data_IF_461946768316
#
_entry.id   IF_461946768316
#
_cell.length_a   1.000
_cell.length_b   1.000
_cell.length_c   1.000
_cell.angle_alpha   90.00
_cell.angle_beta   90.00
_cell.angle_gamma   90.00
#
_symmetry.space_group_name_H-M   'P 1'
#
loop_
_entity.id
_entity.type
_entity.pdbx_description
1 polymer ?
#
# COMPACT_ATOMS: atom_id res chain seq x y z
N UNK A 1 -29.97 13.92 31.60
CA UNK A 1 -28.88 14.99 31.26
C UNK A 1 -28.49 15.67 30.01
N UNK A 2 -29.17 16.87 29.50
CA UNK A 2 -29.30 17.55 28.20
C UNK A 2 -27.82 17.61 28.12
N UNK A 3 -26.59 17.43 27.92
CA UNK A 3 -25.18 17.41 26.90
C UNK A 3 -25.54 18.29 25.51
N UNK A 4 -25.82 19.46 26.09
CA UNK A 4 -25.71 20.90 24.10
C UNK A 4 -24.28 20.99 24.66
N UNK A 5 -23.95 20.57 23.92
CA UNK A 5 -22.58 20.08 23.03
C UNK A 5 -21.95 21.14 21.94
N UNK A 6 -22.17 22.32 22.37
CA UNK A 6 -21.55 23.09 20.44
C UNK A 6 -20.68 22.53 19.83
N UNK A 7 -21.00 21.92 18.78
CA UNK A 7 -20.39 21.29 17.87
C UNK A 7 -19.54 22.59 17.14
N UNK A 8 -20.40 23.40 16.82
CA UNK A 8 -20.12 24.34 15.86
C UNK A 8 -19.08 25.35 16.21
N UNK A 9 -18.50 25.46 17.67
CA UNK A 9 -18.19 26.22 18.37
C UNK A 9 -16.23 26.29 17.97
N UNK A 10 -15.68 24.92 17.57
CA UNK A 10 -14.74 24.49 17.07
C UNK A 10 -14.60 24.20 15.97
N UNK A 11 -15.52 25.06 14.97
CA UNK A 11 -15.34 25.00 13.13
C UNK A 11 -14.17 25.62 12.55
N UNK A 12 -13.46 26.72 13.38
CA UNK A 12 -12.30 27.36 13.08
C UNK A 12 -10.93 26.47 13.32
N UNK A 13 -11.02 25.74 14.73
CA UNK A 13 -9.66 24.89 14.59
C UNK A 13 -9.99 23.34 13.88
N UNK A 14 -11.37 23.11 13.81
CA UNK A 14 -11.17 21.71 12.97
C UNK A 14 -10.66 22.26 11.36
N UNK A 15 -10.82 23.69 10.77
CA UNK A 15 -10.78 24.12 9.58
C UNK A 15 -8.93 23.86 8.90
N UNK A 16 -8.59 24.46 10.66
CA UNK A 16 -7.09 24.82 10.68
C UNK A 16 -6.41 23.30 10.32
N UNK A 17 -6.74 22.49 11.50
CA UNK A 17 -6.52 21.12 11.33
C UNK A 17 -6.68 20.70 10.44
N UNK A 18 -7.66 20.45 9.70
CA UNK A 18 -7.78 19.68 7.98
C UNK A 18 -6.78 20.32 7.40
N UNK A 19 -6.57 21.63 7.06
CA UNK A 19 -5.80 22.47 6.02
C UNK A 19 -4.45 22.06 6.37
N UNK A 20 -4.05 21.65 7.89
CA UNK A 20 -2.26 21.35 7.91
C UNK A 20 -2.40 20.04 7.33
N UNK A 21 -3.22 18.88 7.81
CA UNK A 21 -3.20 17.46 7.46
C UNK A 21 -3.24 17.57 6.12
N UNK A 22 -4.26 18.33 5.44
CA UNK A 22 -3.85 18.48 3.91
C UNK A 22 -2.80 18.93 2.61
N UNK A 23 -1.88 19.52 3.87
CA UNK A 23 -0.96 20.73 3.29
C UNK A 23 0.43 19.48 3.53
N UNK A 24 0.21 18.87 4.70
CA UNK A 24 1.09 17.79 5.26
C UNK A 24 1.01 16.67 3.67
N UNK A 25 0.05 15.87 3.25
CA UNK A 25 -0.09 14.79 2.98
C UNK A 25 0.03 15.44 1.61
N UNK A 26 -0.33 16.30 1.23
CA UNK A 26 0.14 16.85 -0.38
C UNK A 26 1.57 17.20 -0.51
N UNK A 27 2.13 17.65 0.67
CA UNK A 27 3.85 17.86 0.56
C UNK A 27 4.66 16.20 0.42
N UNK A 28 4.02 15.51 1.32
CA UNK A 28 4.42 14.18 1.30
C UNK A 28 3.81 13.38 -0.05
N UNK A 29 3.43 13.42 -0.81
CA UNK A 29 3.05 12.88 -1.81
C UNK A 29 4.14 13.85 -3.08
N UNK A 30 4.39 14.64 -3.08
CA UNK A 30 5.04 15.36 -3.63
C UNK A 30 6.76 15.25 -3.47
N UNK A 31 7.00 14.81 -2.52
CA UNK A 31 8.57 14.78 -1.69
C UNK A 31 8.68 13.54 -1.41
N UNK A 32 8.02 12.39 -1.59
CA UNK A 32 8.03 11.13 -0.85
C UNK A 32 7.41 9.94 -1.71
N UNK A 33 6.95 10.30 -2.60
CA UNK A 33 5.88 9.72 -3.42
C UNK A 33 4.80 8.69 -3.14
N UNK A 34 4.43 7.19 -3.64
CA UNK A 34 3.69 6.33 -2.82
C UNK A 34 4.44 5.35 -2.74
N UNK A 35 4.31 4.77 -1.88
CA UNK A 35 5.27 3.13 -1.57
C UNK A 35 4.46 2.16 -2.88
N UNK A 36 4.86 2.02 -4.10
CA UNK A 36 3.76 1.28 -4.82
C UNK A 36 4.16 -0.14 -3.85
N UNK A 37 2.67 -0.91 -4.16
CA UNK A 37 3.24 -2.23 -3.67
C UNK A 37 3.35 -3.28 -4.90
N UNK A 38 3.64 -4.36 -4.94
CA UNK A 38 4.20 -5.73 -6.22
C UNK A 38 2.95 -5.93 -7.47
N UNK A 39 1.85 -5.19 -6.22
CA UNK A 39 0.63 -5.45 -7.68
C UNK A 39 1.04 -4.30 -8.90
N UNK A 40 1.67 -3.33 -8.15
CA UNK A 40 1.57 -1.94 -9.09
C UNK A 40 2.77 -2.05 -9.76
N UNK A 41 3.83 -1.86 -9.32
CA UNK A 41 5.19 -2.09 -9.66
C UNK A 41 5.56 -3.71 -10.75
N UNK A 42 4.87 -5.18 -10.03
CA UNK A 42 5.48 -6.18 -11.32
C UNK A 42 6.48 -6.42 -10.10
N UNK A 43 6.85 -7.66 -9.91
CA UNK A 43 7.98 -8.74 -9.62
C UNK A 43 7.59 -9.91 -8.75
N UNK A 44 7.99 -10.59 -7.74
CA UNK A 44 8.34 -11.26 -7.39
C UNK A 44 8.22 -11.80 -5.86
N UNK A 45 7.12 -12.40 -5.47
CA UNK A 45 6.61 -12.38 -3.80
C UNK A 45 7.21 -13.76 -3.49
N UNK A 46 7.75 -14.41 -2.68
CA UNK A 46 8.84 -15.32 -2.05
C UNK A 46 8.27 -15.69 -0.60
N UNK A 47 7.34 -16.86 -0.11
CA UNK A 47 7.19 -17.02 1.24
C UNK A 47 8.08 -18.30 1.26
N UNK A 48 8.60 -18.27 2.95
CA UNK A 48 9.31 -18.99 3.49
C UNK A 48 9.04 -19.22 4.31
N UNK A 49 9.15 -20.53 4.74
CA UNK A 49 9.37 -21.22 6.51
C UNK A 49 10.73 -21.23 7.03
N UNK A 50 10.78 -21.08 8.07
CA UNK A 50 12.28 -21.74 8.61
C UNK A 50 11.93 -22.27 10.20
N UNK A 51 12.94 -23.18 10.18
CA UNK A 51 12.38 -24.52 11.51
C UNK A 51 12.65 -23.65 13.00
N UNK A 52 13.32 -22.21 12.93
CA UNK A 52 13.55 -21.72 13.62
C UNK A 52 12.98 -19.96 13.29
N UNK A 53 13.11 -19.10 14.54
CA UNK A 53 12.83 -17.82 14.45
C UNK A 53 13.91 -17.01 13.43
N UNK A 54 13.19 -16.55 12.78
CA UNK A 54 13.78 -15.91 11.24
C UNK A 54 14.48 -14.08 11.42
N UNK A 55 15.75 -14.47 11.36
CA UNK A 55 16.68 -13.31 11.27
C UNK A 55 16.02 -12.22 10.19
N UNK A 56 15.57 -11.50 10.23
CA UNK A 56 15.22 -10.94 9.33
C UNK A 56 16.40 -9.80 8.50
N UNK A 57 17.14 -9.28 9.99
CA UNK A 57 18.73 -8.32 9.41
C UNK A 57 18.99 -9.22 8.40
N UNK A 58 19.45 -10.72 8.68
CA UNK A 58 20.69 -11.54 8.33
C UNK A 58 20.08 -12.19 7.28
N UNK A 59 18.92 -12.49 6.61
CA UNK A 59 18.24 -12.86 5.16
C UNK A 59 18.29 -11.57 4.19
N UNK A 60 18.23 -10.26 4.90
CA UNK A 60 18.35 -9.44 4.30
C UNK A 60 19.62 -8.80 3.96
N UNK A 61 20.40 -9.08 4.76
CA UNK A 61 21.85 -9.04 3.85
C UNK A 61 22.81 -9.82 3.10
N UNK A 62 22.11 -11.38 3.37
CA UNK A 62 22.19 -12.73 2.84
C UNK A 62 21.59 -12.09 1.12
N UNK A 63 20.75 -11.92 1.02
CA UNK A 63 19.87 -11.48 -0.34
C UNK A 63 20.94 -10.29 -0.85
N UNK A 64 21.33 -9.53 -0.43
CA UNK A 64 22.24 -8.31 -1.36
C UNK A 64 23.19 -8.58 -1.76
N UNK A 65 23.94 -9.72 -0.91
CA UNK A 65 25.17 -10.27 -1.13
C UNK A 65 25.37 -11.39 -2.46
N UNK A 66 23.38 -11.81 -2.43
CA UNK A 66 23.70 -12.65 -3.29
C UNK A 66 23.12 -12.01 -4.66
N UNK A 67 22.86 -10.47 -5.07
CA UNK A 67 22.28 -10.50 -6.41
C UNK A 67 21.12 -9.56 -6.12
N UNK A 68 20.20 -9.70 -5.08
CA UNK A 68 19.38 -9.64 -4.94
C UNK A 68 18.97 -8.18 -4.19
N UNK A 69 19.59 -6.75 -4.95
CA UNK A 69 19.30 -5.68 -4.68
C UNK A 69 17.77 -4.97 -4.59
N UNK A 70 17.32 -4.34 -3.32
CA UNK A 70 15.98 -4.12 -3.45
C UNK A 70 15.15 -4.79 -2.96
N UNK A 71 15.58 -5.88 -2.22
CA UNK A 71 14.50 -6.90 -1.91
C UNK A 71 14.17 -6.19 -0.58
N UNK A 72 13.26 -6.28 -0.36
CA UNK A 72 12.03 -6.22 0.77
C UNK A 72 12.16 -7.63 1.47
N UNK A 73 12.34 -7.42 2.82
CA UNK A 73 12.05 -8.70 3.64
C UNK A 73 11.65 -8.43 5.19
N UNK A 74 10.40 -9.15 5.49
CA UNK A 74 9.58 -8.83 6.70
C UNK A 74 9.06 -10.33 7.10
N UNK A 75 8.29 -10.61 8.26
CA UNK A 75 7.92 -11.70 8.95
C UNK A 75 6.34 -11.20 8.29
N UNK A 76 6.21 -12.57 8.20
CA UNK A 76 4.50 -12.56 7.58
C UNK A 76 3.35 -14.16 8.62
N UNK A 77 3.05 -13.45 9.63
CA UNK A 77 1.74 -13.74 10.37
C UNK A 77 2.67 -14.71 11.66
N UNK A 78 4.04 -15.12 11.61
CA UNK A 78 5.04 -15.83 12.64
C UNK A 78 6.09 -15.22 12.57
N UNK A 79 7.09 -15.47 13.33
CA UNK A 79 8.32 -15.14 13.62
C UNK A 79 9.14 -15.86 12.62
N UNK A 80 8.52 -17.25 12.26
CA UNK A 80 9.37 -18.13 11.46
C UNK A 80 8.90 -18.46 9.87
N UNK A 81 7.80 -17.52 9.38
CA UNK A 81 7.32 -17.24 8.24
C UNK A 81 7.61 -15.63 8.18
N UNK A 82 8.66 -15.74 6.56
CA UNK A 82 8.97 -14.59 5.94
C UNK A 82 8.53 -14.52 4.60
N UNK A 83 8.53 -13.15 4.28
CA UNK A 83 7.50 -13.08 3.02
C UNK A 83 8.88 -12.19 2.45
N UNK A 84 9.42 -12.45 1.35
CA UNK A 84 10.57 -11.67 0.53
C UNK A 84 9.59 -11.67 -0.80
N UNK A 85 9.78 -9.30 -0.92
CA UNK A 85 9.42 -8.98 -2.35
C UNK A 85 10.81 -8.72 -3.09
N UNK A 86 11.07 -9.00 -4.13
CA UNK A 86 11.63 -8.94 -4.92
C UNK A 86 11.11 -7.71 -6.38
N UNK A 87 11.19 -6.49 -6.59
CA UNK A 87 10.56 -5.38 -7.33
C UNK A 87 11.18 -6.19 -8.64
N UNK A 88 10.25 -6.02 -9.61
CA UNK A 88 11.30 -5.41 -11.13
C UNK A 88 11.82 -7.14 -11.50
N UNK A 89 12.06 -8.22 -10.36
CA UNK A 89 12.14 -9.46 -10.96
C UNK A 89 11.29 -10.33 -11.11
N UNK A 90 11.29 -10.89 -12.31
CA UNK A 90 10.47 -12.34 -12.53
C UNK A 90 11.44 -13.45 -13.20
N UNK A 91 11.34 -14.24 -12.67
CA UNK A 91 12.04 -15.46 -13.16
C UNK A 91 11.64 -17.00 -12.37
N UNK A 92 11.32 -17.89 -13.30
CA UNK A 92 10.83 -19.51 -12.85
C UNK A 92 11.93 -19.59 -12.07
N UNK A 93 13.23 -19.58 -11.78
CA UNK A 93 14.35 -20.32 -11.39
C UNK A 93 14.00 -19.62 -9.71
N UNK A 94 13.97 -18.47 -9.79
CA UNK A 94 13.96 -17.40 -8.80
C UNK A 94 13.85 -17.89 -7.27
N UNK A 95 12.59 -18.48 -6.96
CA UNK A 95 12.37 -19.62 -5.99
C UNK A 95 13.29 -20.48 -5.23
N UNK A 96 13.93 -21.66 -6.40
CA UNK A 96 15.09 -22.25 -5.60
C UNK A 96 16.11 -21.50 -5.86
N UNK A 97 16.54 -20.75 -6.36
CA UNK A 97 17.89 -20.06 -5.83
C UNK A 97 17.59 -18.78 -4.96
N UNK A 98 16.75 -18.64 -4.61
CA UNK A 98 16.84 -17.78 -2.71
C UNK A 98 16.74 -18.94 -2.17
N UNK A 99 16.01 -20.12 -2.52
CA UNK A 99 16.24 -21.25 -1.20
C UNK A 99 17.21 -21.69 -0.72
N UNK A 100 17.96 -22.19 -2.49
CA UNK A 100 19.49 -22.23 -2.06
C UNK A 100 20.49 -21.68 -1.36
N UNK A 101 20.15 -19.99 -1.87
CA UNK A 101 21.21 -19.42 -1.13
C UNK A 101 21.10 -18.89 0.54
N UNK A 102 20.00 -19.39 0.84
CA UNK A 102 19.07 -19.06 2.24
C UNK A 102 19.62 -20.04 2.80
N UNK A 103 18.76 -21.74 2.37
CA UNK A 103 19.72 -22.89 3.25
C UNK A 103 21.34 -22.98 3.40
N UNK A 104 22.17 -22.27 2.59
CA UNK A 104 23.66 -22.61 2.52
C UNK A 104 24.08 -21.62 3.43
N UNK A 105 22.85 -20.19 3.71
CA UNK A 105 23.72 -19.35 5.01
C UNK A 105 23.08 -19.40 6.05
N UNK A 106 22.30 -20.22 6.13
CA UNK A 106 21.03 -20.71 7.56
C UNK A 106 22.08 -21.86 8.37
N UNK A 107 23.29 -22.53 8.68
CA UNK A 107 23.73 -23.49 8.93
C UNK A 107 23.62 -24.84 8.61
N UNK A 108 23.12 -25.12 7.29
CA UNK A 108 22.87 -26.28 6.96
C UNK A 108 21.38 -26.78 7.02
N UNK A 109 20.68 -25.81 7.69
CA UNK A 109 18.71 -26.17 7.68
C UNK A 109 17.96 -25.55 6.90
N UNK A 110 16.97 -26.73 6.30
CA UNK A 110 16.29 -26.17 5.50
C UNK A 110 15.18 -25.56 5.28
N UNK A 111 15.51 -24.41 4.32
CA UNK A 111 14.74 -22.93 4.37
C UNK A 111 13.35 -24.21 3.35
N UNK A 112 12.11 -24.02 4.12
CA UNK A 112 10.58 -24.59 2.91
C UNK A 112 10.37 -23.49 2.18
N UNK A 113 10.45 -23.47 0.80
CA UNK A 113 9.67 -22.65 -0.19
C UNK A 113 8.08 -22.73 0.14
N UNK A 114 6.95 -21.92 0.83
CA UNK A 114 6.08 -22.02 0.72
C UNK A 114 4.90 -21.64 -0.21
N UNK A 115 5.34 -20.49 -0.82
CA UNK A 115 4.52 -20.16 -2.23
C UNK A 115 5.43 -19.05 -2.77
N UNK A 116 5.14 -18.82 -3.95
CA UNK A 116 6.20 -17.84 -5.25
C UNK A 116 5.11 -17.15 -6.08
N UNK A 117 4.63 -16.29 -6.11
CA UNK A 117 3.87 -15.48 -6.98
C UNK A 117 4.65 -14.96 -8.15
N UNK A 118 4.30 -14.16 -8.66
CA UNK A 118 4.74 -12.91 -9.98
C UNK A 118 3.62 -12.08 -10.14
N UNK A 119 4.11 -10.85 -10.73
CA UNK A 119 3.44 -10.10 -10.82
C UNK A 119 4.31 -9.64 -12.04
N UNK A 120 3.97 -9.65 -13.84
CA UNK A 120 4.72 -9.16 -14.67
C UNK A 120 4.93 -7.80 -14.70
N UNK A 121 5.55 -6.77 -15.02
CA UNK A 121 5.62 -5.61 -14.99
C UNK A 121 4.77 -4.93 -15.79
N UNK A 122 4.25 -5.26 -16.93
CA UNK A 122 3.27 -4.83 -17.43
C UNK A 122 1.58 -5.03 -17.27
N UNK A 123 1.10 -6.26 -16.59
CA UNK A 123 -0.05 -6.31 -15.50
C UNK A 123 0.52 -5.16 -14.81
N UNK A 124 1.25 -5.27 -13.56
CA UNK A 124 1.35 -4.18 -12.56
C UNK A 124 1.06 -2.49 -13.07
N UNK A 125 1.55 -1.83 -14.00
CA UNK A 125 1.35 -0.75 -14.74
C UNK A 125 -0.23 -0.87 -15.04
N UNK A 126 -1.11 -1.63 -15.62
CA UNK A 126 -2.24 -2.01 -16.21
C UNK A 126 -2.77 -1.65 -14.63
N UNK A 127 -2.83 -2.63 -13.80
CA UNK A 127 -3.61 -2.68 -12.46
C UNK A 127 -3.67 -1.16 -12.13
N UNK A 128 -2.41 -0.50 -12.00
CA UNK A 128 -2.28 0.79 -11.37
C UNK A 128 -3.22 1.73 -12.38
N UNK A 129 -3.09 1.87 -13.69
CA UNK A 129 -3.63 2.76 -14.20
C UNK A 129 -5.30 2.59 -14.41
N UNK A 130 -5.46 1.32 -14.50
CA UNK A 130 -6.97 0.42 -14.19
C UNK A 130 -7.80 1.29 -12.57
N UNK A 131 -7.07 0.61 -11.65
CA UNK A 131 -7.08 0.97 -10.07
C UNK A 131 -7.64 2.61 -10.33
N UNK A 132 -6.64 3.57 -10.67
CA UNK A 132 -6.86 5.28 -10.65
C UNK A 132 -7.86 5.82 -11.57
N UNK A 133 -7.92 4.94 -13.01
CA UNK A 133 -9.82 5.17 -13.79
C UNK A 133 -10.44 4.50 -12.89
N UNK A 134 -10.51 3.40 -12.35
CA UNK A 134 -11.68 3.27 -11.63
C UNK A 134 -11.85 3.65 -10.33
N UNK A 135 -10.87 4.77 -9.91
CA UNK A 135 -11.20 5.87 -9.00
C UNK A 135 -12.00 6.97 -8.86
N UNK A 136 -11.35 7.37 -10.25
CA UNK A 136 -12.26 8.61 -10.93
C UNK A 136 -13.91 8.34 -11.67
N UNK A 137 -14.00 6.94 -12.27
CA UNK A 137 -14.98 7.01 -12.73
C UNK A 137 -16.19 6.65 -11.25
N UNK A 138 -15.49 5.73 -10.11
CA UNK A 138 -15.93 6.29 -8.80
C UNK A 138 -16.75 7.38 -8.19
N UNK A 139 -15.85 8.19 -8.15
CA UNK A 139 -15.96 9.77 -7.88
C UNK A 139 -17.13 10.55 -8.74
N UNK A 140 -17.01 10.34 -10.18
CA UNK A 140 -17.71 10.70 -10.90
C UNK A 140 -19.42 10.36 -10.89
N UNK A 141 -19.24 8.99 -10.38
CA UNK A 141 -20.67 8.40 -10.10
C UNK A 141 -21.62 8.84 -8.97
N UNK A 142 -20.74 8.62 -7.97
CA UNK A 142 -21.12 9.48 -6.54
C UNK A 142 -21.49 11.23 -7.14
N UNK A 143 -20.50 12.10 -7.50
CA UNK A 143 -20.99 13.10 -7.50
C UNK A 143 -22.27 13.46 -8.34
N UNK A 144 -22.42 12.57 -9.73
CA UNK A 144 -24.08 12.31 -10.91
C UNK A 144 -24.88 12.14 -9.88
N UNK A 145 -24.68 11.09 -8.77
CA UNK A 145 -25.39 10.32 -8.15
C UNK A 145 -26.04 11.63 -7.25
N UNK A 146 -25.35 12.04 -6.38
CA UNK A 146 -25.46 12.76 -5.63
C UNK A 146 -26.33 14.11 -6.16
N UNK A 147 -25.95 14.50 -7.17
CA UNK A 147 -26.46 15.72 -8.48
C UNK A 147 -28.18 15.74 -8.40
N UNK A 148 -27.71 14.44 -8.99
CA UNK A 148 -29.59 14.14 -9.03
C UNK A 148 -30.51 13.98 -7.85
N UNK A 149 -29.73 13.44 -6.62
CA UNK A 149 -30.63 13.45 -5.26
C UNK A 149 -30.86 14.87 -4.78
N UNK A 150 -29.33 15.28 -4.68
CA UNK A 150 -29.62 16.23 -3.46
C UNK A 150 -29.37 17.94 -4.95
N UNK A 151 -29.68 19.04 -4.29
CA UNK A 151 -28.94 20.05 -4.74
C UNK A 151 -27.86 20.65 -5.24
N UNK A 152 -27.46 21.09 -6.40
CA UNK A 152 -26.11 21.12 -7.12
C UNK A 152 -24.96 21.20 -5.99
N UNK A 153 -25.79 22.63 -5.36
CA UNK A 153 -24.84 23.29 -4.26
C UNK A 153 -24.16 22.30 -3.35
N UNK A 154 -24.74 21.36 -2.73
CA UNK A 154 -24.72 20.56 -1.82
C UNK A 154 -23.84 19.30 -2.70
N UNK A 155 -24.21 18.85 -3.25
CA UNK A 155 -23.03 18.16 -4.57
C UNK A 155 -21.74 18.25 -4.52
N UNK A 156 -21.43 19.71 -5.04
CA UNK A 156 -20.45 20.18 -5.21
C UNK A 156 -19.52 20.08 -3.59
N UNK A 157 -20.01 20.43 -2.78
CA UNK A 157 -19.35 20.67 -1.53
C UNK A 157 -19.76 18.90 -0.78
N UNK A 158 -20.13 18.22 -1.08
CA UNK A 158 -19.99 16.35 -0.81
C UNK A 158 -18.26 16.19 -1.39
N UNK A 159 -18.42 16.59 -2.86
CA UNK A 159 -16.76 15.75 -3.84
C UNK A 159 -16.10 16.58 -3.42
N UNK A 160 -16.04 17.71 -3.03
CA UNK A 160 -14.68 18.43 -2.10
C UNK A 160 -14.45 17.75 -1.23
N UNK A 161 -15.20 17.26 -0.06
CA UNK A 161 -14.96 16.60 0.70
C UNK A 161 -14.88 15.05 0.74
N UNK A 162 -14.39 14.55 -0.59
CA UNK A 162 -14.19 13.07 -0.85
C UNK A 162 -12.98 13.34 -1.28
N UNK A 163 -12.87 14.21 -1.86
CA UNK A 163 -11.37 14.16 -2.51
C UNK A 163 -10.71 15.23 -1.28
N UNK A 164 -10.82 15.51 -0.45
CA UNK A 164 -10.45 15.62 0.56
C UNK A 164 -9.37 14.45 1.29
N UNK A 165 -10.98 13.79 1.60
CA UNK A 165 -10.72 12.83 2.45
C UNK A 165 -9.55 12.04 2.07
N UNK A 166 -9.65 11.35 0.61
CA UNK A 166 -8.74 10.58 -0.71
C UNK A 166 -7.73 11.47 -0.16
N UNK A 167 -7.22 12.49 -0.74
CA UNK A 167 -5.95 12.78 -0.50
C UNK A 167 -4.86 12.81 0.96
N UNK A 168 -5.77 12.97 2.13
CA UNK A 168 -5.48 12.90 3.09
C UNK A 168 -5.09 11.23 3.57
N UNK A 169 -5.88 10.44 3.34
CA UNK A 169 -5.34 8.89 3.65
C UNK A 169 -4.25 8.87 2.60
N UNK A 170 -4.47 8.79 1.05
CA UNK A 170 -3.25 8.23 0.20
C UNK A 170 -1.75 9.32 0.49
N UNK A 171 -2.40 10.49 1.67
CA UNK A 171 -1.09 10.89 1.95
C UNK A 171 -0.58 10.92 2.88
N UNK A 172 -1.23 9.98 3.83
CA UNK A 172 -1.00 9.37 5.49
C UNK A 172 -0.13 7.81 4.32
N UNK A 173 -0.32 7.38 3.79
CA UNK A 173 0.41 5.99 3.21
C UNK A 173 1.85 6.73 2.65
N UNK A 174 1.86 7.85 1.95
CA UNK A 174 3.08 8.24 1.68
C UNK A 174 3.82 8.86 3.01
N UNK A 175 3.07 8.98 3.62
CA UNK A 175 4.13 9.76 4.88
C UNK A 175 4.24 8.36 5.92
N UNK A 176 3.95 7.47 5.78
CA UNK A 176 4.52 6.55 7.06
C UNK A 176 5.56 5.54 5.76
N UNK A 177 5.27 5.44 4.63
CA UNK A 177 5.65 5.13 3.40
C UNK A 177 5.26 3.15 3.76
N UNK A 178 3.95 2.59 3.68
CA UNK A 178 2.58 1.83 3.64
C UNK A 178 2.77 1.37 2.43
N UNK A 179 2.99 -0.12 2.26
CA UNK A 179 2.72 -0.04 0.64
C UNK A 179 1.54 0.29 0.14
N UNK A 180 1.12 0.69 -0.97
CA UNK A 180 0.04 0.90 -1.44
C UNK A 180 -0.71 -0.01 -2.27
N UNK A 181 -1.33 -1.51 -2.02
CA UNK A 181 -1.31 -2.47 -2.93
C UNK A 181 -2.79 -2.52 -3.57
N UNK A 182 -3.21 -3.44 -4.05
CA UNK A 182 -5.08 -3.96 -4.14
C UNK A 182 -5.66 -3.83 -2.91
N UNK A 183 -4.72 -4.61 -2.04
CA UNK A 183 -5.66 -4.56 -0.87
C UNK A 183 -6.24 -3.17 -0.02
N UNK A 184 -5.39 -1.89 -0.24
CA UNK A 184 -5.27 -0.67 0.27
C UNK A 184 -6.20 -0.01 -1.09
N UNK A 185 -6.36 -0.39 -2.06
CA UNK A 185 -7.22 0.04 -2.94
C UNK A 185 -8.58 0.10 -2.95
N UNK A 186 -9.39 -1.22 -2.49
CA UNK A 186 -10.55 -1.93 -2.16
C UNK A 186 -11.25 -0.97 -0.86
N UNK A 187 -10.63 -0.59 0.13
CA UNK A 187 -11.25 0.16 1.28
C UNK A 187 -11.25 1.35 0.37
N UNK A 188 -9.95 2.01 0.08
CA UNK A 188 -10.07 3.25 -0.53
C UNK A 188 -11.10 3.63 -1.39
N UNK A 189 -11.95 2.89 -2.31
CA UNK A 189 -13.16 2.88 -3.00
C UNK A 189 -13.91 2.74 -1.98
N UNK A 190 -14.08 2.19 -0.99
CA UNK A 190 -14.93 1.87 0.00
C UNK A 190 -15.48 3.06 0.56
N UNK A 191 -14.34 4.12 0.59
CA UNK A 191 -14.49 5.54 1.09
C UNK A 191 -15.11 6.35 0.31
N UNK A 192 -15.57 6.28 -0.76
CA UNK A 192 -15.33 6.55 -1.65
C UNK A 192 -17.07 7.03 -1.80
N UNK A 193 -17.32 5.36 -2.12
CA UNK A 193 -18.78 4.77 -1.90
C UNK A 193 -19.90 4.73 -0.61
#
# INVERSE_FOLDING_TARGET
MNFNIDFLAWRKIALVLSSIFLLVSLSSLFLKELNWGLDFTGGTLVELSYPNEANIPQIRQNLIQGGFEGAQVANFGSSREVLIKLPGTVSDSLGSEIVSLLSTSNEGKTVDLRRIEYVGPQIGSELRDDGGTAMLIALAFMMLYIAFRFQSMFAGAAVIALVHDVIIVVGIFSLIQIEFDLTVLAPLLAVIG
#
